data_IF_903281724338
#
_entry.id   IF_903281724338
#
_cell.length_a   1.000
_cell.length_b   1.000
_cell.length_c   1.000
_cell.angle_alpha   90.00
_cell.angle_beta   90.00
_cell.angle_gamma   90.00
#
_symmetry.space_group_name_H-M   'P 1'
#
loop_
_entity.id
_entity.type
_entity.pdbx_description
1 polymer ?
#
# COMPACT_ATOMS: atom_id res chain seq x y z
N UNK A 1 -2.48 17.50 5.35
CA UNK A 1 -2.09 16.61 6.67
C UNK A 1 -1.86 15.23 6.79
N UNK A 2 -0.89 14.74 7.01
CA UNK A 2 -1.28 12.85 6.77
C UNK A 2 -1.59 12.82 8.30
N UNK A 3 -3.05 11.64 8.32
CA UNK A 3 -2.85 11.31 9.82
C UNK A 3 -3.23 9.30 9.51
N UNK A 4 -3.14 8.33 10.70
CA UNK A 4 -3.79 7.47 10.76
C UNK A 4 -5.28 7.64 10.57
N UNK A 5 -5.59 6.62 9.85
CA UNK A 5 -7.23 6.44 9.80
C UNK A 5 -7.70 5.72 10.74
N UNK A 6 -8.93 5.93 10.87
CA UNK A 6 -9.75 5.38 11.86
C UNK A 6 -10.96 4.22 11.51
N UNK A 7 -11.87 4.06 11.87
CA UNK A 7 -12.83 2.75 11.76
C UNK A 7 -13.88 4.13 10.59
N UNK A 8 -13.98 5.07 11.42
CA UNK A 8 -14.72 6.54 10.83
C UNK A 8 -14.32 6.51 9.49
N UNK A 9 -13.28 5.96 8.57
CA UNK A 9 -13.24 6.51 7.68
C UNK A 9 -13.07 5.47 6.72
N UNK A 10 -13.70 4.13 6.99
CA UNK A 10 -13.75 3.07 5.81
C UNK A 10 -14.46 3.58 5.20
N UNK A 11 -15.38 4.07 4.83
CA UNK A 11 -16.17 4.97 3.71
C UNK A 11 -15.77 5.42 2.64
N UNK A 12 -14.56 6.55 3.30
CA UNK A 12 -13.53 7.14 2.35
C UNK A 12 -12.87 5.93 1.72
N UNK A 13 -12.43 5.65 2.55
CA UNK A 13 -11.26 4.42 2.25
C UNK A 13 -11.75 3.84 0.96
N UNK A 14 -12.85 2.94 1.07
CA UNK A 14 -13.61 2.22 0.26
C UNK A 14 -13.57 3.40 -1.29
N UNK A 15 -14.29 4.76 -0.84
CA UNK A 15 -14.30 5.19 -2.07
C UNK A 15 -13.04 5.70 -2.62
N UNK A 16 -11.56 5.54 -1.97
CA UNK A 16 -10.15 6.06 -2.64
C UNK A 16 -10.05 4.70 -3.28
N UNK A 17 -10.11 3.27 -2.64
CA UNK A 17 -9.78 1.94 -3.17
C UNK A 17 -10.30 1.51 -4.72
N UNK A 18 -12.06 2.26 -4.64
CA UNK A 18 -12.53 2.14 -5.79
C UNK A 18 -11.98 2.88 -7.08
N UNK A 19 -11.23 4.45 -6.60
CA UNK A 19 -10.84 4.94 -7.55
C UNK A 19 -9.43 3.95 -8.16
N UNK A 20 -9.01 3.87 -7.03
CA UNK A 20 -7.25 2.97 -7.39
C UNK A 20 -7.97 1.90 -8.24
N UNK A 21 -8.60 1.12 -7.55
CA UNK A 21 -9.07 -0.45 -8.86
C UNK A 21 -9.35 -0.34 -10.17
N UNK A 22 -10.25 0.91 -10.17
CA UNK A 22 -10.39 1.20 -11.51
C UNK A 22 -9.40 1.64 -12.47
N UNK A 23 -8.39 2.34 -11.77
CA UNK A 23 -6.98 2.54 -12.53
C UNK A 23 -6.23 1.24 -12.87
N UNK A 24 -6.41 0.02 -11.70
CA UNK A 24 -5.38 -0.85 -11.68
C UNK A 24 -5.46 -1.77 -12.58
N UNK A 25 -4.33 -2.79 -12.52
CA UNK A 25 -4.18 -3.70 -13.77
C UNK A 25 -5.33 -4.53 -13.05
N UNK A 26 -6.00 -4.45 -12.02
CA UNK A 26 -7.20 -5.51 -11.37
C UNK A 26 -8.09 -5.06 -11.80
N UNK A 27 -8.28 -4.19 -12.29
CA UNK A 27 -9.52 -3.85 -13.13
C UNK A 27 -10.79 -4.62 -13.12
N UNK A 28 -10.11 -5.34 -14.73
CA UNK A 28 -11.06 -6.43 -15.02
C UNK A 28 -11.70 -7.74 -13.88
N UNK A 29 -11.35 -7.55 -12.31
CA UNK A 29 -12.21 -8.40 -11.49
C UNK A 29 -12.71 -7.41 -10.80
N UNK A 30 -14.03 -8.02 -10.78
CA UNK A 30 -15.17 -6.89 -9.32
C UNK A 30 -14.79 -6.29 -8.61
N UNK A 31 -14.85 -5.04 -7.74
CA UNK A 31 -14.01 -4.69 -6.99
C UNK A 31 -15.67 -4.59 -5.46
N UNK A 32 -15.25 -5.52 -4.83
CA UNK A 32 -16.22 -6.18 -3.89
C UNK A 32 -16.10 -4.63 -2.64
N UNK A 33 -16.90 -3.85 -2.80
CA UNK A 33 -16.55 -3.10 -1.22
C UNK A 33 -17.04 -3.15 -0.39
N UNK A 34 -17.84 -4.27 0.44
CA UNK A 34 -17.84 -4.36 1.67
C UNK A 34 -17.06 -5.54 2.45
N UNK A 35 -15.79 -6.06 1.45
CA UNK A 35 -15.07 -7.02 1.39
C UNK A 35 -13.94 -5.98 1.92
N UNK A 36 -14.11 -5.14 1.25
CA UNK A 36 -12.51 -4.05 1.06
C UNK A 36 -12.53 -3.05 2.17
N UNK A 37 -13.88 -2.52 3.17
CA UNK A 37 -13.82 -2.26 4.01
C UNK A 37 -13.86 -3.56 5.32
N UNK A 38 -14.17 -4.05 5.03
CA UNK A 38 -13.24 -5.70 6.21
C UNK A 38 -12.20 -5.60 6.69
N UNK A 39 -11.55 -5.45 4.94
CA UNK A 39 -10.10 -5.60 4.81
C UNK A 39 -9.27 -4.38 5.63
N UNK A 40 -9.66 -3.74 5.63
CA UNK A 40 -9.62 -1.99 5.79
C UNK A 40 -9.46 -1.87 7.57
N UNK A 41 -10.73 -2.11 7.61
CA UNK A 41 -10.91 -2.54 9.41
C UNK A 41 -10.21 -3.44 9.88
N UNK A 42 -9.40 -4.10 9.23
CA UNK A 42 -8.65 -5.28 9.78
C UNK A 42 -6.73 -4.45 10.38
N UNK A 43 -7.22 -3.85 8.88
CA UNK A 43 -5.47 -3.08 8.93
C UNK A 43 -5.31 -2.14 9.45
N UNK A 44 -6.55 -1.30 9.83
CA UNK A 44 -6.80 -0.24 11.11
C UNK A 44 -6.37 -0.89 12.45
N UNK A 45 -6.70 -1.78 12.81
CA UNK A 45 -6.33 -2.38 13.65
C UNK A 45 -5.39 -2.97 14.12
N UNK A 46 -4.42 -3.67 13.14
CA UNK A 46 -3.30 -4.27 12.96
C UNK A 46 -2.01 -4.04 12.42
N UNK A 47 -2.68 -2.92 11.36
CA UNK A 47 -1.47 -2.64 10.54
C UNK A 47 -1.34 -1.26 10.41
N UNK A 48 -1.84 -0.45 9.83
CA UNK A 48 -1.23 1.34 9.00
C UNK A 48 -2.01 1.50 8.14
N UNK A 49 -3.67 2.17 8.12
CA UNK A 49 -3.59 3.10 6.84
C UNK A 49 -3.53 4.47 6.85
N UNK A 50 -2.60 5.26 6.12
CA UNK A 50 -2.17 6.93 6.80
C UNK A 50 -2.98 7.35 5.23
N UNK A 51 -3.80 8.21 5.75
CA UNK A 51 -4.29 9.53 5.02
C UNK A 51 -4.21 10.77 4.79
N UNK A 52 -4.09 11.34 3.31
CA UNK A 52 -3.83 12.79 3.42
C UNK A 52 -5.17 13.21 2.98
N UNK A 53 -5.23 14.70 2.23
CA UNK A 53 -6.65 15.23 1.77
C UNK A 53 -6.75 14.57 0.34
N UNK A 54 -5.29 13.69 -0.53
CA UNK A 54 -5.77 13.46 -1.90
C UNK A 54 -5.53 12.19 -1.59
N UNK A 55 -5.16 11.06 -0.98
CA UNK A 55 -4.89 9.81 -0.99
C UNK A 55 -4.81 8.86 0.04
N UNK A 56 -3.83 8.13 -0.08
CA UNK A 56 -4.08 7.00 0.78
C UNK A 56 -2.85 6.25 0.79
N UNK A 57 -2.58 5.30 1.84
CA UNK A 57 -1.11 4.43 2.14
C UNK A 57 -1.72 3.57 2.91
N UNK A 58 -1.30 2.43 2.75
CA UNK A 58 -1.71 1.45 3.71
C UNK A 58 -0.98 -0.16 4.05
N UNK A 59 -0.72 -0.34 4.62
CA UNK A 59 0.28 -1.58 4.83
C UNK A 59 0.28 -2.14 6.03
N UNK A 60 1.37 -3.16 6.58
CA UNK A 60 1.35 -4.50 7.77
C UNK A 60 2.27 -4.35 8.08
N UNK A 61 3.09 -5.15 9.22
CA UNK A 61 4.14 -5.57 9.19
C UNK A 61 4.33 -7.19 9.20
N UNK A 62 5.30 -7.73 8.37
CA UNK A 62 5.46 -8.97 7.79
C UNK A 62 6.85 -9.70 8.24
N UNK A 63 6.76 -10.43 9.18
CA UNK A 63 8.01 -10.88 9.79
C UNK A 63 8.24 -12.16 8.35
N UNK A 64 9.20 -12.45 8.25
CA UNK A 64 9.75 -12.88 6.78
C UNK A 64 10.01 -14.47 7.03
N UNK A 65 9.18 -15.46 6.33
CA UNK A 65 8.74 -16.81 6.54
C UNK A 65 10.07 -17.53 6.86
N UNK A 66 11.40 -16.70 6.05
CA UNK A 66 12.70 -17.61 6.05
C UNK A 66 13.29 -17.40 7.34
N UNK A 67 12.95 -16.45 8.00
CA UNK A 67 13.43 -15.47 9.10
C UNK A 67 12.96 -14.56 9.55
N UNK A 68 11.76 -15.58 10.27
CA UNK A 68 10.69 -14.32 11.43
C UNK A 68 11.07 -13.14 12.05
N UNK A 69 12.20 -13.11 12.80
CA UNK A 69 13.14 -12.36 13.12
C UNK A 69 13.09 -10.96 12.64
N UNK A 70 13.24 -11.17 11.45
CA UNK A 70 13.73 -10.04 10.27
C UNK A 70 12.39 -9.68 9.78
N UNK A 71 11.88 -8.32 10.64
CA UNK A 71 10.33 -7.82 10.45
C UNK A 71 10.36 -6.94 9.29
N UNK A 72 9.84 -6.89 8.48
CA UNK A 72 9.60 -5.58 7.30
C UNK A 72 8.09 -5.24 7.29
N UNK A 73 8.22 -3.59 7.24
CA UNK A 73 7.07 -3.26 7.02
C UNK A 73 6.75 -3.20 5.40
N UNK A 74 5.13 -4.12 5.14
CA UNK A 74 4.87 -4.19 3.55
C UNK A 74 3.83 -3.12 3.06
N UNK A 75 4.09 -2.42 1.85
CA UNK A 75 2.76 -1.59 1.35
C UNK A 75 1.73 -2.55 1.07
N UNK A 76 0.46 -2.31 0.79
CA UNK A 76 -0.54 -2.88 0.72
C UNK A 76 -1.13 -2.46 -0.87
N UNK A 77 -1.14 -0.69 -0.92
CA UNK A 77 -2.00 -0.35 -1.65
C UNK A 77 -1.27 1.36 -1.09
N UNK A 78 -1.35 2.44 -2.23
CA UNK A 78 -0.71 3.28 -2.33
C UNK A 78 -1.13 4.10 -3.48
N UNK A 79 -2.06 4.76 -3.08
CA UNK A 79 -2.68 5.94 -4.29
C UNK A 79 -3.10 7.40 -3.61
N UNK A 80 -2.79 8.40 -4.52
CA UNK A 80 -3.08 9.88 -4.29
C UNK A 80 -2.89 10.09 -5.85
N UNK A 81 -3.83 11.37 -5.87
CA UNK A 81 -3.55 12.60 -6.28
C UNK A 81 -2.66 13.36 -6.27
N UNK A 82 -2.36 13.90 -5.12
CA UNK A 82 -0.92 14.54 -4.85
C UNK A 82 -0.50 13.95 -3.51
N UNK A 83 0.29 14.07 -3.29
CA UNK A 83 1.15 14.10 -1.69
C UNK A 83 1.42 12.90 -1.72
N UNK A 84 1.60 12.24 -2.71
CA UNK A 84 2.41 10.83 -3.03
C UNK A 84 3.86 9.68 -2.43
N UNK A 85 4.59 11.24 -2.05
CA UNK A 85 6.03 11.05 -1.21
C UNK A 85 5.52 11.37 -0.25
N UNK A 86 5.15 12.09 -0.39
CA UNK A 86 4.71 12.53 1.54
C UNK A 86 4.13 11.29 2.43
N UNK A 87 3.20 10.55 1.47
CA UNK A 87 2.26 9.38 2.41
C UNK A 87 3.25 8.16 2.50
N UNK A 88 4.31 8.04 1.69
CA UNK A 88 5.71 7.28 1.39
C UNK A 88 6.49 7.56 2.76
N UNK A 89 6.53 8.58 2.75
CA UNK A 89 7.65 9.07 4.13
C UNK A 89 6.59 8.80 5.05
N UNK A 90 5.64 9.13 5.09
CA UNK A 90 5.24 8.82 6.38
C UNK A 90 4.90 7.26 7.02
N UNK A 91 4.37 6.25 5.87
CA UNK A 91 4.65 5.09 6.04
C UNK A 91 5.99 4.46 6.44
N UNK A 92 7.27 5.09 6.07
CA UNK A 92 8.44 4.56 5.97
C UNK A 92 8.72 5.32 7.70
N UNK A 93 8.28 6.08 8.11
CA UNK A 93 8.60 7.17 9.95
C UNK A 93 7.74 5.97 10.45
N UNK A 94 6.34 5.76 9.92
CA UNK A 94 5.65 4.44 11.04
C UNK A 94 6.74 2.86 11.12
N UNK A 95 6.96 2.91 9.88
CA UNK A 95 7.48 1.13 10.15
C UNK A 95 8.91 1.56 11.00
N UNK A 96 9.51 3.00 10.99
CA UNK A 96 10.17 2.96 11.71
C UNK A 96 10.48 3.21 13.31
N UNK A 97 9.30 3.65 13.41
CA UNK A 97 8.54 3.72 15.19
C UNK A 97 7.71 2.10 15.40
N UNK A 98 7.90 1.06 14.39
CA UNK A 98 7.37 -0.26 14.65
C UNK A 98 8.83 -1.18 14.92
N UNK A 99 9.85 -0.80 14.74
CA UNK A 99 11.39 -1.13 14.93
C UNK A 99 11.88 -2.09 13.53
N UNK A 100 11.13 -1.73 11.98
CA UNK A 100 11.10 -3.01 11.28
C UNK A 100 12.71 -2.60 10.92
N UNK A 101 12.98 -3.65 10.12
CA UNK A 101 14.51 -3.89 9.20
C UNK A 101 14.65 -3.37 7.83
N UNK A 102 13.40 -3.13 7.30
CA UNK A 102 13.13 -3.02 5.95
C UNK A 102 11.67 -2.42 6.29
N UNK A 103 11.50 -2.30 4.69
CA UNK A 103 10.56 -1.81 3.61
C UNK A 103 10.15 -2.63 2.42
N UNK A 104 9.17 -3.06 1.90
CA UNK A 104 8.36 -3.63 0.91
C UNK A 104 7.88 -2.90 -0.01
N UNK A 105 7.72 -2.43 -0.97
CA UNK A 105 6.89 -1.88 -1.76
C UNK A 105 6.51 -2.85 -3.08
N UNK A 106 5.33 -2.08 -3.60
CA UNK A 106 4.94 -3.20 -4.95
C UNK A 106 4.90 -2.12 -6.00
N UNK A 107 5.10 -1.80 -7.26
CA UNK A 107 4.69 -1.30 -8.61
C UNK A 107 3.60 -2.03 -9.10
N UNK A 108 2.60 -1.50 -9.64
CA UNK A 108 1.81 -1.87 -10.33
C UNK A 108 2.69 -1.88 -12.07
N UNK A 109 2.23 -3.26 -12.52
CA UNK A 109 2.73 -3.44 -13.70
C UNK A 109 1.77 -2.66 -15.15
N UNK A 110 1.67 -1.27 -15.13
CA UNK A 110 1.37 -0.42 -15.92
C UNK A 110 2.57 0.17 -16.82
N UNK A 111 1.90 0.91 -17.74
CA UNK A 111 2.78 1.96 -18.44
C UNK A 111 3.60 3.08 -17.12
N UNK A 112 3.36 2.51 -16.19
CA UNK A 112 4.37 3.90 -14.87
C UNK A 112 5.17 3.05 -14.30
N UNK A 113 5.37 1.91 -14.09
CA UNK A 113 5.95 0.82 -13.92
C UNK A 113 8.16 1.47 -14.09
N UNK A 114 8.44 2.06 -14.88
CA UNK A 114 9.59 2.61 -15.33
C UNK A 114 9.30 4.13 -14.18
N UNK A 115 8.41 4.57 -14.19
CA UNK A 115 8.73 5.73 -13.47
C UNK A 115 9.18 5.56 -11.78
N UNK A 116 8.44 4.37 -11.60
CA UNK A 116 8.11 4.07 -10.06
C UNK A 116 9.69 3.50 -9.58
N UNK A 117 10.01 2.46 -10.67
CA UNK A 117 11.39 1.80 -10.44
C UNK A 117 12.21 3.11 -10.74
N UNK A 118 12.25 4.04 -11.02
CA UNK A 118 13.22 5.11 -10.87
C UNK A 118 13.04 5.85 -9.35
N UNK A 119 11.81 5.90 -8.89
CA UNK A 119 11.84 6.55 -7.60
C UNK A 119 11.85 5.82 -6.63
N UNK A 120 12.00 4.41 -6.60
CA UNK A 120 12.33 3.48 -5.40
C UNK A 120 13.76 3.13 -5.82
N UNK A 121 14.53 3.49 -6.73
CA UNK A 121 15.70 3.41 -6.47
C UNK A 121 16.68 4.54 -5.84
N UNK A 122 15.94 6.08 -6.87
CA UNK A 122 16.41 7.26 -5.62
C UNK A 122 16.38 7.02 -3.98
N UNK A 123 14.94 6.42 -4.03
CA UNK A 123 14.88 6.20 -2.54
C UNK A 123 15.73 4.78 -1.82
N UNK A 124 16.63 4.68 -2.21
CA UNK A 124 17.13 3.69 -1.70
C UNK A 124 16.82 2.06 -1.91
N UNK A 125 15.64 1.95 -2.51
CA UNK A 125 15.23 0.17 -2.72
C UNK A 125 15.51 -0.29 -3.59
N UNK A 126 15.49 -1.46 -4.33
CA UNK A 126 16.67 -2.44 -4.82
C UNK A 126 14.91 -3.37 -5.18
N UNK A 127 15.11 -3.68 -6.55
CA UNK A 127 14.17 -5.02 -6.78
C UNK A 127 14.35 -6.08 -6.34
N UNK A 128 13.39 -6.77 -5.96
CA UNK A 128 13.63 -8.01 -5.30
C UNK A 128 13.10 -9.15 -5.64
N UNK A 129 11.83 -8.57 -6.55
CA UNK A 129 10.85 -9.88 -7.30
C UNK A 129 9.67 -8.78 -8.02
N UNK A 130 9.20 -9.59 -9.07
CA UNK A 130 8.38 -9.25 -9.61
C UNK A 130 6.88 -10.06 -10.01
N UNK A 131 5.97 -10.15 -10.01
CA UNK A 131 4.73 -10.61 -9.95
C UNK A 131 4.05 -10.77 -11.18
N UNK A 132 3.64 -11.86 -11.28
CA UNK A 132 2.31 -12.33 -12.56
C UNK A 132 1.35 -12.42 -12.17
N UNK A 133 0.42 -12.41 -13.03
CA UNK A 133 -1.13 -12.48 -13.06
C UNK A 133 -1.76 -13.46 -14.55
N UNK A 134 -2.40 -14.90 -13.84
CA UNK A 134 -2.59 -15.53 -15.01
C UNK A 134 -4.43 -15.53 -14.82
N UNK A 135 -5.11 -14.96 -15.87
CA UNK A 135 -6.99 -15.00 -15.71
C UNK A 135 -7.40 -16.54 -16.27
N UNK A 136 -7.97 -16.99 -15.16
CA UNK A 136 -8.60 -18.06 -15.77
C UNK A 136 -9.65 -18.62 -16.72
N UNK A 137 -10.27 -17.11 -16.40
CA UNK A 137 -12.30 -17.08 -17.34
C UNK A 137 -13.05 -16.79 -16.22
#
# INVERSE_FOLDING_TARGET
>A
MIRKATHDDLDRIADLGADFHAFSPWREIPFDRDSTKAFCARLVEGGVILLSDHGMIGGMLNPLYFNPAHIVAVELFWWASKDGLALMRAFEDWGAEQGVVGYQFSALGDAQSERMDTLFQRAGYRKVETGYYKDLG
#
